data_IF_549016824294
#
_entry.id   IF_549016824294
#
_cell.length_a   1.000
_cell.length_b   1.000
_cell.length_c   1.000
_cell.angle_alpha   90.00
_cell.angle_beta   90.00
_cell.angle_gamma   90.00
#
_symmetry.space_group_name_H-M   'P 1'
#
loop_
_entity.id
_entity.type
_entity.pdbx_description
1 polymer ?
#
# COMPACT_ATOMS: atom_id res chain seq x y z
N UNK A 1 -18.50 -12.95 -0.96
CA UNK A 1 -16.94 -12.01 -0.62
C UNK A 1 -15.87 -12.04 -1.39
N UNK A 2 -16.11 -11.09 -2.73
CA UNK A 2 -15.81 -11.22 -3.70
C UNK A 2 -15.49 -9.87 -4.22
N UNK A 3 -14.28 -9.53 -4.31
CA UNK A 3 -13.93 -8.64 -5.35
C UNK A 3 -14.35 -6.99 -5.30
N UNK A 4 -13.64 -6.19 -4.02
CA UNK A 4 -13.94 -5.02 -4.38
C UNK A 4 -13.15 -4.76 -5.61
N UNK A 5 -13.83 -4.85 -6.57
CA UNK A 5 -12.86 -4.87 -7.85
C UNK A 5 -12.53 -2.98 -8.06
N UNK A 6 -11.68 -2.57 -7.64
CA UNK A 6 -11.11 -1.85 -8.25
C UNK A 6 -11.39 -0.95 -9.56
N UNK A 7 -12.08 0.33 -9.93
CA UNK A 7 -12.83 0.25 -11.29
C UNK A 7 -11.80 0.10 -12.70
N UNK A 8 -10.10 0.39 -12.11
CA UNK A 8 -9.13 0.18 -13.33
C UNK A 8 -8.49 -0.95 -12.71
N UNK A 9 -8.56 -2.17 -13.13
CA UNK A 9 -7.55 -3.35 -12.89
C UNK A 9 -5.94 -3.14 -12.81
N UNK A 10 -5.46 -2.25 -12.07
CA UNK A 10 -4.26 -1.44 -12.29
C UNK A 10 -3.67 -1.74 -11.09
N UNK A 11 -2.52 -2.56 -11.10
CA UNK A 11 -1.67 -2.47 -9.42
C UNK A 11 -1.40 -1.49 -9.40
N UNK A 12 -0.85 -1.05 -8.16
CA UNK A 12 -0.08 0.03 -7.27
C UNK A 12 0.93 -0.30 -6.51
N UNK A 13 2.22 -0.52 -7.01
CA UNK A 13 3.40 -0.43 -6.23
C UNK A 13 4.09 0.81 -5.15
N UNK A 14 4.22 0.94 -3.95
CA UNK A 14 4.55 2.19 -3.72
C UNK A 14 5.88 1.93 -3.06
N UNK A 15 6.82 2.76 -3.09
CA UNK A 15 8.03 2.54 -2.48
C UNK A 15 8.30 4.18 -1.59
N UNK A 16 8.33 4.14 -0.31
CA UNK A 16 8.42 5.17 0.42
C UNK A 16 10.13 5.02 0.71
N UNK A 17 10.37 6.52 -0.27
CA UNK A 17 12.07 6.70 -0.02
C UNK A 17 12.19 7.42 1.08
N UNK A 18 11.48 8.08 2.32
CA UNK A 18 11.68 9.13 3.06
C UNK A 18 9.86 9.25 3.88
N UNK A 19 10.14 9.90 5.27
CA UNK A 19 9.10 9.75 6.20
C UNK A 19 8.77 8.79 7.21
N UNK A 20 7.73 8.91 7.95
CA UNK A 20 7.13 7.73 8.84
C UNK A 20 5.84 6.95 7.76
N UNK A 21 5.81 5.63 8.50
CA UNK A 21 5.34 4.87 7.55
C UNK A 21 3.58 5.61 7.11
N UNK A 22 3.06 5.73 5.71
CA UNK A 22 2.06 5.84 5.57
C UNK A 22 1.16 4.82 5.23
N UNK A 23 -0.15 4.97 6.87
CA UNK A 23 -0.70 3.82 6.08
C UNK A 23 -2.15 3.66 4.62
N UNK A 24 -2.23 4.73 4.37
CA UNK A 24 -2.80 5.37 2.67
C UNK A 24 -2.12 4.18 1.70
N UNK A 25 -0.83 4.49 1.89
CA UNK A 25 -0.29 3.85 0.56
C UNK A 25 0.17 2.51 0.93
N UNK A 26 0.39 1.72 1.96
CA UNK A 26 0.18 0.75 2.29
C UNK A 26 -1.36 0.02 2.25
N UNK A 27 -2.50 0.99 2.63
CA UNK A 27 -3.70 0.41 1.85
C UNK A 27 -3.75 0.09 0.82
N UNK A 28 -3.79 1.20 -0.41
CA UNK A 28 -3.69 1.45 -1.55
C UNK A 28 -3.11 0.17 -2.22
N UNK A 29 -1.37 -0.57 -2.05
CA UNK A 29 -0.84 -1.13 -2.32
C UNK A 29 -1.50 -2.83 -2.49
N UNK A 30 -2.15 -2.92 -0.84
CA UNK A 30 -2.65 -4.15 -0.46
C UNK A 30 -3.99 -4.09 -1.29
N UNK A 31 -4.55 -3.40 -1.51
CA UNK A 31 -6.58 -3.29 -1.67
C UNK A 31 -5.93 -3.62 -3.55
N UNK A 32 -5.18 -3.32 -3.97
CA UNK A 32 -4.69 -3.60 -6.02
C UNK A 32 -3.42 -4.67 -5.89
N UNK A 33 -3.23 -5.46 -5.03
CA UNK A 33 -2.47 -6.53 -5.13
C UNK A 33 -1.07 -6.11 -5.24
N UNK A 34 -0.82 -5.33 -5.13
CA UNK A 34 1.04 -4.61 -5.10
C UNK A 34 1.54 -4.41 -4.03
N UNK A 35 2.61 -4.12 -4.28
CA UNK A 35 3.96 -4.36 -3.20
C UNK A 35 3.83 -2.74 -2.36
N UNK A 36 4.45 -2.83 -1.06
CA UNK A 36 4.94 -1.26 -0.29
C UNK A 36 6.11 -1.86 0.42
N UNK A 37 6.99 -0.82 -0.28
CA UNK A 37 8.45 -1.03 0.42
C UNK A 37 8.96 -0.08 0.79
N UNK A 38 9.23 0.00 2.53
CA UNK A 38 10.18 1.20 2.72
C UNK A 38 11.44 0.83 3.42
N UNK A 39 11.83 1.81 2.20
CA UNK A 39 13.41 2.13 1.90
C UNK A 39 14.26 2.88 3.78
N UNK A 40 15.19 1.78 4.13
CA UNK A 40 15.52 2.35 5.31
C UNK A 40 16.87 3.06 5.22
N UNK A 41 17.44 2.49 3.71
CA UNK A 41 18.60 3.08 3.44
C UNK A 41 18.42 3.41 1.42
N UNK A 42 18.58 4.68 1.33
CA UNK A 42 17.99 5.13 -0.07
C UNK A 42 19.77 4.58 -1.00
N UNK A 43 20.75 4.64 -0.41
CA UNK A 43 21.60 3.74 -1.23
C UNK A 43 21.66 1.96 -2.31
N UNK A 44 20.78 1.35 -1.22
CA UNK A 44 20.47 0.71 -1.72
C UNK A 44 18.82 0.84 -2.83
N UNK A 45 18.53 1.95 -2.77
CA UNK A 45 17.17 1.90 -3.98
C UNK A 45 17.13 1.23 -4.70
N UNK A 46 18.09 1.67 -5.56
CA UNK A 46 18.64 0.82 -6.59
C UNK A 46 18.26 -0.95 -6.56
N UNK A 47 19.07 -1.19 -5.89
CA UNK A 47 18.82 -2.78 -5.31
C UNK A 47 17.24 -3.34 -4.90
N UNK A 48 16.52 -2.50 -4.32
CA UNK A 48 15.25 -2.51 -3.87
C UNK A 48 14.26 -2.25 -5.31
N UNK A 49 14.97 -1.47 -6.21
CA UNK A 49 14.19 -1.49 -7.62
C UNK A 49 14.51 -2.74 -8.53
N UNK A 50 15.74 -3.10 -8.22
CA UNK A 50 16.25 -4.46 -9.25
C UNK A 50 15.96 -6.09 -8.35
N UNK A 51 15.66 -6.08 -6.85
CA UNK A 51 16.06 -7.56 -6.23
C UNK A 51 14.88 -8.29 -7.08
N UNK A 52 14.84 -9.02 -7.91
CA UNK A 52 14.59 -10.49 -7.51
C UNK A 52 15.26 -11.46 -6.81
N UNK A 53 14.99 -12.21 -5.89
CA UNK A 53 15.43 -13.00 -4.83
C UNK A 53 15.84 -14.53 -6.45
N UNK A 54 16.51 -14.31 -6.79
CA UNK A 54 16.60 -15.90 -7.81
C UNK A 54 16.96 -17.04 -6.94
N UNK A 55 16.64 -17.79 -6.61
CA UNK A 55 16.11 -19.10 -5.76
C UNK A 55 16.44 -20.33 -6.61
N UNK A 56 17.28 -20.31 -7.36
CA UNK A 56 17.69 -21.71 -8.13
C UNK A 56 19.06 -21.49 -9.07
N UNK A 57 19.84 -22.40 -8.92
CA UNK A 57 21.35 -21.98 -9.72
C UNK A 57 21.16 -23.35 -10.74
N UNK A 58 20.42 -23.33 -12.03
CA UNK A 58 20.29 -24.02 -13.19
C UNK A 58 20.61 -23.34 -14.36
N UNK A 59 22.61 -24.26 -14.58
CA UNK A 59 22.98 -23.83 -15.99
C UNK A 59 22.04 -23.60 -17.44
N UNK A 60 22.00 -22.31 -17.69
CA UNK A 60 22.23 -22.05 -18.92
C UNK A 60 22.32 -20.50 -19.21
N UNK A 61 22.66 -20.09 -19.25
CA UNK A 61 23.31 -18.64 -20.20
C UNK A 61 22.14 -17.22 -19.35
N UNK A 62 22.88 -16.32 -18.69
CA UNK A 62 22.48 -15.25 -18.06
C UNK A 62 22.36 -13.91 -19.49
N UNK A 63 20.82 -13.55 -20.02
CA UNK A 63 21.56 -12.32 -20.35
C UNK A 63 20.99 -11.49 -19.51
N UNK A 64 21.59 -10.09 -19.84
CA UNK A 64 21.26 -8.76 -18.87
C UNK A 64 19.98 -8.47 -18.50
N UNK A 65 18.96 -9.75 -18.04
CA UNK A 65 17.80 -8.99 -17.58
C UNK A 65 17.88 -8.46 -16.52
N UNK A 66 17.75 -7.17 -16.02
CA UNK A 66 17.54 -6.23 -14.94
C UNK A 66 16.05 -6.79 -14.50
N UNK A 67 16.29 -7.78 -13.58
CA UNK A 67 14.79 -7.90 -13.36
C UNK A 67 14.32 -7.09 -12.08
N UNK A 68 13.49 -5.99 -12.23
CA UNK A 68 13.28 -5.59 -11.14
C UNK A 68 11.89 -5.67 -10.38
N UNK A 69 11.88 -5.56 -9.02
CA UNK A 69 10.76 -5.74 -8.26
C UNK A 69 9.74 -4.92 -8.58
N UNK A 70 9.53 -3.67 -9.36
CA UNK A 70 8.45 -2.79 -8.99
C UNK A 70 8.19 -3.04 -10.93
N UNK A 71 9.16 -3.23 -11.85
CA UNK A 71 8.77 -3.15 -13.38
C UNK A 71 8.10 -4.79 -13.69
N UNK A 72 7.91 -5.98 -12.72
CA UNK A 72 7.95 -7.18 -13.32
C UNK A 72 6.41 -6.97 -13.91
N UNK A 73 5.95 -8.18 -14.77
CA UNK A 73 4.58 -8.14 -15.36
C UNK A 73 4.21 -8.95 -14.20
N UNK A 74 2.72 -8.88 -13.85
CA UNK A 74 1.79 -9.85 -12.71
C UNK A 74 2.13 -10.88 -12.80
N UNK A 75 1.98 -11.41 -13.99
CA UNK A 75 2.37 -13.46 -14.29
C UNK A 75 3.17 -13.62 -13.23
N UNK A 76 4.93 -12.91 -13.26
CA UNK A 76 5.90 -13.33 -12.66
C UNK A 76 6.25 -12.94 -11.77
N UNK A 77 5.41 -12.16 -10.84
CA UNK A 77 5.42 -11.87 -9.27
C UNK A 77 5.20 -12.56 -8.01
N UNK A 78 4.23 -13.99 -8.85
CA UNK A 78 3.99 -14.83 -7.75
C UNK A 78 5.60 -15.80 -7.81
N UNK A 79 6.18 -15.64 -8.57
CA UNK A 79 7.39 -16.73 -8.25
C UNK A 79 8.95 -15.57 -7.84
N UNK A 80 8.68 -14.45 -7.82
CA UNK A 80 9.52 -13.57 -7.24
C UNK A 80 9.03 -13.14 -5.35
N UNK A 81 10.69 -13.78 -4.32
CA UNK A 81 10.33 -13.25 -3.47
C UNK A 81 10.13 -11.93 -3.14
N UNK A 82 8.51 -11.48 -3.10
CA UNK A 82 8.48 -10.14 -2.84
C UNK A 82 8.02 -9.59 -1.45
N UNK A 83 9.09 -8.96 -0.55
CA UNK A 83 8.33 -8.86 0.58
C UNK A 83 6.92 -8.45 0.67
N UNK A 84 6.35 -9.35 1.51
CA UNK A 84 4.60 -8.90 1.89
C UNK A 84 4.68 -8.05 3.29
N UNK A 85 3.78 -7.19 3.13
CA UNK A 85 3.19 -6.28 3.71
C UNK A 85 2.42 -6.97 5.29
N UNK A 86 3.29 -7.41 6.40
CA UNK A 86 3.35 -8.56 7.81
C UNK A 86 1.78 -6.87 8.38
N UNK A 87 1.87 -6.00 8.73
CA UNK A 87 0.65 -5.49 9.32
C UNK A 87 -0.09 -4.10 8.97
N UNK A 88 -1.29 -4.10 8.03
CA UNK A 88 -1.87 -3.07 7.18
C UNK A 88 -2.74 -2.54 8.17
N UNK A 89 -2.84 -1.31 8.82
CA UNK A 89 -4.17 -0.68 9.93
C UNK A 89 -4.64 -0.12 8.96
N UNK A 90 -6.16 -1.04 9.15
CA UNK A 90 -7.59 -0.67 8.54
C UNK A 90 -8.57 0.67 9.37
N UNK A 91 -7.90 0.70 11.00
CA UNK A 91 -8.89 1.61 11.62
C UNK A 91 -9.28 3.17 10.97
N UNK A 92 -10.52 3.09 11.38
CA UNK A 92 -11.17 4.53 10.92
C UNK A 92 -10.34 5.64 11.09
N UNK A 93 -9.78 6.85 10.97
CA UNK A 93 -9.56 7.88 10.96
C UNK A 93 -10.43 8.94 11.30
N UNK A 94 -10.70 10.23 12.21
CA UNK A 94 -11.48 10.98 12.36
C UNK A 94 -11.01 11.89 11.51
N UNK A 95 -11.93 12.46 10.68
CA UNK A 95 -11.78 13.65 10.01
C UNK A 95 -11.17 15.09 9.98
N UNK A 96 -11.82 15.68 11.40
CA UNK A 96 -11.71 16.69 12.35
C UNK A 96 -10.33 16.86 12.65
N UNK A 97 -9.45 15.86 13.38
CA UNK A 97 -8.10 15.01 13.93
C UNK A 97 -7.40 14.24 13.46
N UNK A 98 -7.64 13.70 12.64
CA UNK A 98 -6.58 12.97 11.90
C UNK A 98 -6.29 11.60 13.03
N UNK A 99 -7.05 11.51 14.44
CA UNK A 99 -6.75 10.30 14.88
C UNK A 99 -7.68 9.62 14.92
N UNK A 100 -6.73 8.22 15.66
CA UNK A 100 -7.22 6.93 14.70
C UNK A 100 -9.00 6.88 15.86
N UNK A 101 -10.01 6.29 15.68
CA UNK A 101 -10.76 6.11 17.02
C UNK A 101 -11.50 4.43 16.32
N UNK A 102 -11.82 4.33 17.34
CA UNK A 102 -12.08 2.84 17.74
C UNK A 102 -13.28 2.81 17.16
N UNK A 103 -14.29 3.71 18.12
CA UNK A 103 -16.16 3.93 18.25
C UNK A 103 -15.57 5.56 17.12
N UNK A 104 -16.45 5.41 16.01
CA UNK A 104 -16.85 7.21 15.32
C UNK A 104 -18.30 7.24 14.95
N UNK A 105 -18.63 8.31 14.71
CA UNK A 105 -19.76 8.59 14.52
C UNK A 105 -20.29 9.27 13.30
N UNK A 106 -20.77 9.35 12.37
CA UNK A 106 -20.71 9.11 10.68
C UNK A 106 -22.23 10.16 10.36
N UNK A 107 -21.48 11.40 9.71
CA UNK A 107 -22.38 12.30 9.22
C UNK A 107 -23.14 11.48 8.05
N UNK A 108 -24.33 11.63 8.24
CA UNK A 108 -25.54 11.08 7.31
C UNK A 108 -25.92 11.89 6.24
N UNK A 109 -25.08 12.74 5.91
CA UNK A 109 -25.21 13.79 4.74
C UNK A 109 -24.13 13.82 3.95
N UNK A 110 -22.41 13.83 4.32
CA UNK A 110 -21.89 13.41 3.97
C UNK A 110 -20.56 12.41 4.21
N UNK A 111 -21.38 11.36 4.75
CA UNK A 111 -20.65 10.53 5.17
C UNK A 111 -19.05 10.81 6.15
N UNK A 112 -18.78 11.79 6.50
CA UNK A 112 -17.37 11.69 7.49
C UNK A 112 -17.33 11.17 8.53
N UNK A 113 -16.49 10.41 9.28
CA UNK A 113 -16.16 9.70 10.42
C UNK A 113 -15.39 11.07 11.48
N UNK A 114 -16.25 11.27 12.52
CA UNK A 114 -15.86 11.82 13.87
C UNK A 114 -15.85 11.60 14.95
N UNK A 115 -15.07 11.50 15.82
CA UNK A 115 -14.15 11.48 17.16
C UNK A 115 -15.75 11.18 18.42
N UNK A 116 -16.20 12.36 18.06
CA UNK A 116 -17.63 12.42 19.16
C UNK A 116 -19.03 13.28 18.15
N UNK A 117 -19.86 12.90 18.71
CA UNK A 117 -21.36 13.53 17.93
C UNK A 117 -21.65 15.21 17.82
N UNK A 118 -20.75 16.09 18.46
CA UNK A 118 -20.50 17.01 18.60
C UNK A 118 -19.82 17.60 17.57
N UNK A 119 -18.97 16.48 17.63
CA UNK A 119 -18.02 17.36 16.15
C UNK A 119 -18.47 16.90 14.78
N UNK A 120 -19.70 16.47 14.23
CA UNK A 120 -20.29 16.05 13.61
C UNK A 120 -20.67 17.82 13.17
N UNK A 121 -21.48 18.40 13.89
CA UNK A 121 -21.62 19.63 13.48
C UNK A 121 -20.78 20.98 13.03
N UNK A 122 -19.64 20.09 12.40
CA UNK A 122 -18.38 21.29 11.63
C UNK A 122 -18.98 20.49 10.31
N UNK A 123 -19.20 19.61 9.76
CA UNK A 123 -19.63 18.80 8.46
C UNK A 123 -20.88 19.25 7.50
N UNK A 124 -21.89 19.70 8.59
CA UNK A 124 -23.57 19.97 8.48
C UNK A 124 -23.01 21.61 7.60
N UNK A 125 -23.73 21.79 6.51
CA UNK A 125 -23.82 22.87 6.21
C UNK A 125 -25.07 23.84 7.07
N UNK A 126 -24.87 25.19 7.29
CA UNK A 126 -25.81 25.69 7.93
C UNK A 126 -27.17 25.92 6.89
#
# INVERSE_FOLDING_TARGET
MTELTFSQKVTIDACQVFGPDTVFLQQAAHLTGGSYLHLTETSALLQYLIVSRDSLPSSHRPQPSTQMSFLPPPAIRKVLAVPTQDRIDFRAACFCHKNIVDIGFVCSVCLSSASHPSALSRFTPT
#
